data_IF_904458593366
#
_entry.id   IF_904458593366
#
_cell.length_a   1.000
_cell.length_b   1.000
_cell.length_c   1.000
_cell.angle_alpha   90.00
_cell.angle_beta   90.00
_cell.angle_gamma   90.00
#
_symmetry.space_group_name_H-M   'P 1'
#
loop_
_entity.id
_entity.type
_entity.pdbx_description
1 polymer ?
#
# COMPACT_ATOMS: atom_id res chain seq x y z
N UNK A 1 -10.57 -0.24 -0.71
CA UNK A 1 -10.14 0.16 0.37
C UNK A 1 -9.27 1.73 0.00
N UNK A 2 -9.03 1.77 1.38
CA UNK A 2 -8.04 3.23 1.42
C UNK A 2 -7.47 3.52 3.01
N UNK A 3 -6.01 2.97 2.74
CA UNK A 3 -5.01 2.91 4.50
C UNK A 3 -4.30 3.94 4.44
N UNK A 4 -4.12 4.43 5.02
CA UNK A 4 -3.33 5.64 5.42
C UNK A 4 -1.97 5.66 6.49
N UNK A 5 -0.87 5.79 5.90
CA UNK A 5 0.66 6.64 6.82
C UNK A 5 0.91 5.53 7.90
N UNK A 6 0.95 4.24 7.18
CA UNK A 6 2.25 3.18 7.42
C UNK A 6 3.26 3.23 7.92
N UNK A 7 3.62 2.86 8.87
CA UNK A 7 4.62 3.16 9.85
C UNK A 7 5.75 1.56 10.30
N UNK A 8 6.66 1.65 10.39
CA UNK A 8 7.29 0.66 11.08
C UNK A 8 7.43 0.30 12.44
N UNK A 9 6.64 -0.70 12.68
CA UNK A 9 6.60 -0.90 14.22
C UNK A 9 7.52 -2.52 14.40
N UNK A 10 6.92 -2.97 15.98
CA UNK A 10 7.71 -3.88 16.51
C UNK A 10 6.49 -4.88 16.67
N UNK A 11 5.64 -5.72 16.20
CA UNK A 11 4.75 -6.38 16.98
C UNK A 11 5.43 -7.27 18.35
N UNK A 12 4.14 -7.52 19.29
CA UNK A 12 4.66 -8.32 20.59
C UNK A 12 4.73 -9.87 19.87
N UNK A 13 4.69 -10.57 19.15
CA UNK A 13 4.17 -11.83 18.49
C UNK A 13 4.93 -11.74 16.99
N UNK A 14 5.68 -11.15 16.78
CA UNK A 14 6.19 -11.54 15.36
C UNK A 14 6.06 -13.16 14.62
N UNK A 15 5.06 -12.84 13.81
CA UNK A 15 4.78 -14.15 12.83
C UNK A 15 6.49 -14.89 11.83
N UNK A 16 7.56 -13.69 11.90
CA UNK A 16 8.61 -14.19 11.12
C UNK A 16 9.45 -13.12 11.95
N UNK A 17 10.44 -14.01 12.58
CA UNK A 17 11.56 -13.17 13.11
C UNK A 17 12.87 -12.58 12.26
N UNK A 18 13.05 -11.09 13.12
CA UNK A 18 13.35 -9.84 12.34
C UNK A 18 13.30 -9.76 10.71
N UNK A 19 12.01 -10.10 10.59
CA UNK A 19 10.96 -9.13 9.20
C UNK A 19 10.56 -7.67 9.94
N UNK A 20 10.82 -6.89 8.65
CA UNK A 20 10.11 -5.24 9.26
C UNK A 20 8.99 -5.89 9.21
N UNK A 21 7.47 -5.12 10.28
CA UNK A 21 6.61 -4.68 10.03
C UNK A 21 5.70 -3.25 9.78
N UNK A 22 5.11 -3.36 8.99
CA UNK A 22 4.24 -2.16 8.78
C UNK A 22 2.44 -2.11 10.13
N UNK A 23 2.36 -0.63 10.32
CA UNK A 23 1.22 -0.80 10.93
C UNK A 23 1.01 0.84 10.25
N UNK A 24 -0.42 0.87 9.79
CA UNK A 24 -1.42 2.15 9.65
C UNK A 24 -1.35 3.23 10.90
N UNK A 25 -2.20 4.27 10.56
CA UNK A 25 -2.48 5.14 11.55
C UNK A 25 -3.46 4.83 12.19
N UNK A 26 -4.65 3.81 11.47
CA UNK A 26 -5.54 3.11 12.85
C UNK A 26 -5.40 1.70 12.87
N UNK A 27 -4.00 1.60 13.00
CA UNK A 27 -3.68 -0.06 13.84
C UNK A 27 -3.79 -1.38 13.05
N UNK A 28 -4.12 -1.07 11.65
CA UNK A 28 -3.85 -2.38 10.85
C UNK A 28 -2.67 -2.60 10.15
N UNK A 29 -2.31 -4.11 10.50
CA UNK A 29 -1.39 -4.48 10.20
C UNK A 29 -1.08 -4.54 8.13
N UNK A 30 0.06 -4.32 7.65
CA UNK A 30 0.21 -4.35 6.09
C UNK A 30 -0.45 -5.26 5.90
N UNK A 31 0.48 -6.61 6.42
CA UNK A 31 0.42 -8.32 6.34
C UNK A 31 -0.53 -8.81 6.09
N UNK A 32 -1.46 -8.54 7.14
CA UNK A 32 -2.94 -8.93 7.18
C UNK A 32 -3.69 -7.87 6.04
N UNK A 33 -3.60 -7.33 5.84
CA UNK A 33 -4.27 -5.98 5.12
C UNK A 33 -3.89 -6.70 3.30
N UNK A 34 -3.07 -7.45 3.30
CA UNK A 34 -2.75 -7.47 1.90
C UNK A 34 -3.76 -9.01 1.64
N UNK A 35 -4.40 -9.72 1.75
CA UNK A 35 -5.68 -10.23 1.34
C UNK A 35 -6.81 -9.54 1.43
N UNK A 36 -7.10 -8.73 1.62
CA UNK A 36 -8.12 -7.82 2.00
C UNK A 36 -8.48 -6.89 0.76
N UNK A 37 -7.46 -6.89 -0.15
CA UNK A 37 -7.31 -6.09 -1.66
C UNK A 37 -8.29 -7.14 -2.34
N UNK A 38 -9.01 -6.56 -3.65
CA UNK A 38 -9.98 -7.36 -4.51
C UNK A 38 -8.54 -7.58 -5.04
N UNK A 39 -8.63 -8.63 -6.00
CA UNK A 39 -7.67 -8.99 -6.97
C UNK A 39 -7.82 -7.91 -8.64
N UNK A 40 -9.43 -7.63 -8.45
CA UNK A 40 -9.57 -6.72 -9.80
C UNK A 40 -9.13 -5.87 -9.66
N UNK A 41 -8.62 -4.79 -9.00
CA UNK A 41 -8.07 -3.37 -8.40
C UNK A 41 -7.27 -3.05 -8.55
N UNK A 42 -6.62 -2.04 -9.00
CA UNK A 42 -5.36 -1.02 -8.80
C UNK A 42 -5.23 -0.72 -7.45
N UNK A 43 -3.93 -0.98 -6.52
CA UNK A 43 -3.47 -0.90 -5.07
C UNK A 43 -2.15 0.37 -6.26
N UNK A 44 -2.91 1.28 -5.27
CA UNK A 44 -1.73 2.76 -5.69
C UNK A 44 -1.39 2.97 -3.89
N UNK A 45 0.31 3.14 -4.28
CA UNK A 45 1.26 4.01 -3.18
C UNK A 45 1.65 5.20 -2.97
N UNK A 46 1.03 5.82 -1.91
CA UNK A 46 1.39 7.54 -2.57
C UNK A 46 2.18 8.01 -1.46
N UNK A 47 3.21 9.03 -1.52
CA UNK A 47 3.65 9.68 -0.05
C UNK A 47 2.53 10.91 0.42
N UNK A 48 3.51 11.48 1.45
CA UNK A 48 2.44 12.51 1.93
C UNK A 48 2.29 13.34 1.34
N UNK A 49 3.34 14.00 0.06
CA UNK A 49 3.24 15.12 -0.89
C UNK A 49 1.62 14.83 -1.87
N UNK A 50 1.20 13.13 -1.62
CA UNK A 50 0.34 12.82 -2.94
C UNK A 50 0.53 12.22 -3.77
N UNK A 51 2.13 11.75 -3.97
CA UNK A 51 3.25 11.71 -5.33
C UNK A 51 2.89 9.95 -5.51
N UNK A 52 2.17 9.31 -6.15
CA UNK A 52 2.34 8.19 -6.53
C UNK A 52 3.49 7.85 -6.64
N UNK A 53 3.85 6.28 -5.84
CA UNK A 53 5.29 5.67 -5.80
C UNK A 53 5.43 4.51 -6.39
N UNK A 54 4.00 3.71 -5.94
CA UNK A 54 3.97 2.34 -5.87
C UNK A 54 2.36 1.74 -7.13
N UNK A 55 2.39 1.29 -8.33
CA UNK A 55 1.00 0.66 -8.89
C UNK A 55 1.12 -0.81 -9.21
N UNK A 56 0.36 -1.53 -8.66
CA UNK A 56 0.53 -2.96 -8.80
C UNK A 56 -1.04 -3.74 -8.70
N UNK A 57 -1.59 -4.59 -9.41
CA UNK A 57 -2.65 -5.64 -8.70
C UNK A 57 -2.28 -6.62 -7.46
N UNK A 58 -1.20 -6.84 -7.61
CA UNK A 58 -0.59 -7.92 -6.57
C UNK A 58 -0.17 -6.90 -5.18
N UNK A 59 -0.97 -6.73 -3.82
CA UNK A 59 -0.73 -6.02 -2.85
C UNK A 59 0.91 -6.60 -2.39
N UNK A 60 1.17 -7.80 -2.36
CA UNK A 60 2.32 -8.10 -2.11
C UNK A 60 3.89 -8.22 -2.66
N UNK A 61 3.63 -7.38 -3.88
CA UNK A 61 4.78 -7.08 -4.09
C UNK A 61 4.95 -5.14 -4.03
N UNK A 62 4.21 -4.82 -3.72
CA UNK A 62 4.64 -3.33 -2.65
C UNK A 62 5.04 -3.19 -1.06
N UNK A 63 5.42 -2.38 -0.90
CA UNK A 63 6.14 -1.48 0.56
C UNK A 63 5.89 -0.87 0.94
N UNK A 64 4.70 -0.43 1.21
CA UNK A 64 3.96 1.20 1.44
C UNK A 64 4.77 1.85 2.58
N UNK A 65 6.25 1.46 2.97
CA UNK A 65 6.81 2.43 4.37
C UNK A 65 6.36 3.70 4.04
N UNK A 66 5.72 4.13 5.35
CA UNK A 66 5.98 6.14 5.44
C UNK A 66 4.99 6.28 3.85
N UNK A 67 4.52 5.32 3.95
CA UNK A 67 3.38 5.86 2.63
C UNK A 67 1.55 5.19 2.71
N UNK A 68 0.57 5.78 1.93
CA UNK A 68 -0.60 5.19 2.23
C UNK A 68 -0.56 4.12 0.72
N UNK A 69 -1.90 3.57 1.17
CA UNK A 69 -2.13 2.64 -0.04
C UNK A 69 -3.69 2.87 -0.16
N UNK A 70 -4.43 2.78 -1.66
CA UNK A 70 -5.38 2.99 -2.02
C UNK A 70 -6.19 1.86 -3.26
N UNK A 71 -7.13 1.57 -3.08
CA UNK A 71 -7.46 1.17 -4.40
C UNK A 71 -8.22 1.79 -5.03
N UNK A 72 -7.98 1.53 -6.71
CA UNK A 72 -8.86 2.17 -7.04
C UNK A 72 -9.25 1.22 -8.68
N UNK A 73 -10.07 1.27 -9.20
CA UNK A 73 -11.04 0.63 -10.56
C UNK A 73 -9.50 -0.05 -11.26
N UNK A 74 -9.49 -0.71 -12.02
CA UNK A 74 -8.98 -0.95 -13.17
C UNK A 74 -8.90 -0.80 -14.42
N UNK A 75 -9.57 0.32 -14.96
CA UNK A 75 -9.72 0.95 -15.96
C UNK A 75 -8.87 1.31 -17.08
N UNK A 76 -9.05 1.41 -17.89
CA UNK A 76 -7.76 1.87 -18.94
C UNK A 76 -7.44 3.36 -18.75
N UNK A 77 -8.13 4.32 -18.05
CA UNK A 77 -7.77 5.60 -17.68
C UNK A 77 -6.67 5.34 -16.56
N UNK A 78 -7.35 4.67 -15.28
CA UNK A 78 -6.33 4.28 -14.47
C UNK A 78 -5.11 3.66 -14.77
N UNK A 79 -4.81 2.85 -15.77
CA UNK A 79 -4.16 2.36 -16.23
C UNK A 79 -2.65 3.42 -17.27
N UNK A 80 -3.10 4.43 -17.29
CA UNK A 80 -2.12 5.36 -17.63
C UNK A 80 -1.16 6.11 -16.85
N UNK A 81 -1.91 5.62 -15.46
CA UNK A 81 -0.86 6.44 -14.36
C UNK A 81 0.42 5.66 -14.33
N UNK A 82 1.17 6.89 -13.77
CA UNK A 82 3.30 5.74 -13.50
C UNK A 82 3.48 6.72 -12.06
N UNK A 83 4.63 6.23 -12.19
CA UNK A 83 5.50 6.65 -10.77
C UNK A 83 6.17 7.65 -11.47
N UNK A 84 5.92 8.46 -12.51
CA UNK A 84 6.45 9.42 -12.94
C UNK A 84 6.65 10.81 -11.59
N UNK A 85 5.33 10.62 -10.91
CA UNK A 85 5.18 11.91 -10.10
C UNK A 85 4.31 13.32 -10.89
N UNK A 86 3.89 12.39 -11.84
CA UNK A 86 3.30 13.38 -12.93
C UNK A 86 1.35 13.26 -12.51
N UNK A 87 1.53 12.07 -12.18
CA UNK A 87 0.09 12.02 -11.23
C UNK A 87 -0.19 12.53 -9.94
N UNK A 88 -1.33 12.74 -9.65
CA UNK A 88 -1.62 12.98 -8.25
C UNK A 88 -3.61 13.83 -7.63
#
# INVERSE_FOLDING_TARGET
MHIKNFRQYTPENPDVPGAMYLKSEDGQDWYECQSLFSAETLKVVYNSAGVITGISRVASVLWPVNQSVVEVADTEENRKADISGRWG
#
